data_IF_835757098992
#
_entry.id   IF_835757098992
#
_cell.length_a   1.000
_cell.length_b   1.000
_cell.length_c   1.000
_cell.angle_alpha   90.00
_cell.angle_beta   90.00
_cell.angle_gamma   90.00
#
_symmetry.space_group_name_H-M   'P 1'
#
loop_
_entity.id
_entity.type
_entity.pdbx_description
1 polymer ?
#
# COMPACT_ATOMS: atom_id res chain seq x y z
N UNK A 1 -1.46 -3.53 21.01
CA UNK A 1 -0.83 -2.31 20.26
C UNK A 1 -1.37 -1.60 19.29
N UNK A 2 -1.22 -2.63 18.27
CA UNK A 2 -1.54 -2.46 16.53
C UNK A 2 -3.15 -2.06 16.43
N UNK A 3 -3.73 -3.21 17.12
CA UNK A 3 -5.45 -3.38 17.03
C UNK A 3 -5.49 -1.53 17.32
N UNK A 4 -5.15 -1.66 18.68
CA UNK A 4 -5.78 -0.20 19.12
C UNK A 4 -5.28 0.93 18.87
N UNK A 5 -4.06 1.37 18.34
CA UNK A 5 -4.07 2.39 16.92
C UNK A 5 -4.49 2.43 15.86
N UNK A 6 -5.09 1.30 15.36
CA UNK A 6 -6.17 1.36 14.28
C UNK A 6 -7.72 2.02 14.85
N UNK A 7 -7.76 1.15 16.06
CA UNK A 7 -9.13 1.94 16.62
C UNK A 7 -9.27 3.03 16.53
N UNK A 8 -7.99 4.27 16.76
CA UNK A 8 -7.88 5.81 17.40
C UNK A 8 -7.85 6.12 15.67
N UNK A 9 -6.80 5.73 14.94
CA UNK A 9 -6.68 6.01 13.80
C UNK A 9 -8.35 6.36 12.84
N UNK A 10 -8.59 5.29 12.68
CA UNK A 10 -9.75 4.77 11.86
C UNK A 10 -10.79 5.94 12.19
N UNK A 11 -11.50 6.59 13.01
CA UNK A 11 -12.03 7.92 13.34
C UNK A 11 -11.74 8.59 12.74
N UNK A 12 -10.03 9.19 13.08
CA UNK A 12 -9.49 10.64 13.19
C UNK A 12 -9.23 10.66 11.19
N UNK A 13 -9.09 9.64 10.87
CA UNK A 13 -9.14 9.59 9.45
C UNK A 13 -10.57 9.96 8.72
N UNK A 14 -11.85 8.91 8.80
CA UNK A 14 -13.09 8.83 8.29
C UNK A 14 -13.42 10.55 8.47
N UNK A 15 -13.12 11.67 10.18
CA UNK A 15 -13.78 12.66 10.31
C UNK A 15 -13.05 13.77 9.16
N UNK A 16 -11.43 13.21 8.86
CA UNK A 16 -10.60 13.92 7.74
C UNK A 16 -11.12 13.82 6.51
N UNK A 17 -11.08 12.42 5.89
CA UNK A 17 -11.36 12.48 4.81
C UNK A 17 -12.85 10.96 4.72
N UNK A 18 -13.17 11.62 3.32
CA UNK A 18 -14.17 10.72 3.04
C UNK A 18 -13.82 9.15 1.87
N UNK A 19 -14.20 8.17 2.39
CA UNK A 19 -13.44 6.36 1.92
C UNK A 19 -14.71 6.23 1.06
N UNK A 20 -14.66 5.89 -0.02
CA UNK A 20 -15.16 4.95 -1.05
C UNK A 20 -14.29 3.87 -1.24
N UNK A 21 -14.58 2.49 -1.37
CA UNK A 21 -14.46 1.18 -1.30
C UNK A 21 -15.00 0.29 -1.84
N UNK A 22 -14.44 -0.38 -2.73
CA UNK A 22 -15.01 -1.17 -3.90
C UNK A 22 -13.68 -2.80 -3.83
N UNK A 23 -14.61 -3.85 -3.86
CA UNK A 23 -13.79 -5.40 -3.89
C UNK A 23 -13.35 -5.50 -2.79
N UNK A 24 -13.77 -5.27 -1.98
CA UNK A 24 -13.67 -6.08 -0.57
C UNK A 24 -13.45 -7.43 -0.52
N UNK A 25 -14.54 -7.91 -1.28
CA UNK A 25 -14.92 -9.17 -0.82
C UNK A 25 -13.78 -10.17 -2.18
N UNK A 26 -12.77 -9.47 -2.66
CA UNK A 26 -11.52 -10.02 -3.36
C UNK A 26 -10.49 -10.32 -2.21
N UNK A 27 -10.68 -9.73 -1.21
CA UNK A 27 -9.55 -9.89 -0.29
C UNK A 27 -9.68 -11.24 0.43
N UNK A 28 -8.14 -12.03 0.44
CA UNK A 28 -8.34 -13.56 0.96
C UNK A 28 -8.91 -13.48 2.53
N UNK A 29 -9.29 -14.15 3.38
CA UNK A 29 -9.82 -14.12 4.60
C UNK A 29 -9.04 -14.94 5.08
N UNK A 30 -8.53 -15.53 4.90
CA UNK A 30 -8.11 -16.94 5.68
C UNK A 30 -6.37 -17.21 5.00
N UNK A 31 -5.91 -15.91 4.29
CA UNK A 31 -4.43 -16.60 3.36
C UNK A 31 -3.56 -15.35 3.39
N UNK A 32 -2.32 -15.50 3.37
CA UNK A 32 -1.21 -14.56 3.44
C UNK A 32 -1.10 -14.37 2.02
N UNK A 33 -0.98 -12.64 1.63
CA UNK A 33 -0.84 -12.51 -0.04
C UNK A 33 0.43 -11.18 -0.07
N UNK A 34 0.80 -11.02 -0.88
CA UNK A 34 1.66 -9.66 -1.62
C UNK A 34 0.62 -8.67 -1.93
N UNK A 35 0.33 -7.80 -1.31
CA UNK A 35 -0.64 -6.42 -1.72
C UNK A 35 0.31 -5.71 -3.04
N UNK A 36 -0.06 -4.91 -3.70
CA UNK A 36 0.40 -3.96 -4.77
C UNK A 36 -0.81 -3.06 -4.83
N UNK A 37 -0.15 -1.62 -4.73
CA UNK A 37 -0.45 -0.60 -5.25
C UNK A 37 -0.37 0.51 -5.83
N UNK A 38 -0.79 1.30 -6.63
CA UNK A 38 0.17 2.27 -7.15
C UNK A 38 0.45 3.15 -5.39
N UNK A 39 1.42 4.47 -5.76
CA UNK A 39 1.77 5.17 -4.95
C UNK A 39 1.65 6.80 -5.25
N UNK A 40 0.54 7.37 -4.55
CA UNK A 40 0.75 8.56 -4.64
C UNK A 40 1.10 9.86 -3.65
N UNK A 41 0.58 9.39 -2.40
CA UNK A 41 1.36 10.20 -1.16
C UNK A 41 1.32 9.27 -0.21
N UNK A 42 1.66 9.71 1.27
CA UNK A 42 1.71 9.21 2.65
C UNK A 42 0.36 8.37 2.74
N UNK A 43 -0.52 8.87 2.46
CA UNK A 43 -1.81 8.71 2.76
C UNK A 43 -2.08 7.66 2.48
N UNK A 44 -1.72 6.39 1.44
CA UNK A 44 -2.17 5.60 0.67
C UNK A 44 -2.02 4.64 1.80
N UNK A 45 -0.75 4.88 2.26
CA UNK A 45 -0.39 3.39 3.49
C UNK A 45 -1.26 3.51 4.78
N UNK A 46 -1.67 4.03 4.88
CA UNK A 46 -3.02 4.49 6.41
C UNK A 46 -4.09 3.95 5.67
N UNK A 47 -4.45 4.76 4.35
CA UNK A 47 -5.62 4.08 3.78
C UNK A 47 -5.82 2.54 3.25
N UNK A 48 -4.66 2.12 2.90
CA UNK A 48 -4.64 0.47 3.09
C UNK A 48 -5.09 -0.49 4.05
N UNK A 49 -4.19 0.33 5.59
CA UNK A 49 -4.42 -0.09 6.55
C UNK A 49 -5.26 0.11 7.38
N UNK A 50 -6.23 0.91 6.91
CA UNK A 50 -7.93 0.88 7.87
C UNK A 50 -8.69 0.01 6.63
N UNK A 51 -8.92 -0.02 5.07
CA UNK A 51 -9.23 -0.74 4.42
C UNK A 51 -9.14 -2.42 4.11
N UNK A 52 -7.99 -2.63 4.74
CA UNK A 52 -7.49 -4.17 4.62
C UNK A 52 -8.26 -4.50 6.55
N UNK A 53 -8.41 -5.62 6.59
CA UNK A 53 -8.70 -6.41 8.23
C UNK A 53 -7.29 -6.08 9.14
N UNK A 54 -7.39 -6.24 10.38
CA UNK A 54 -6.85 -6.29 11.17
C UNK A 54 -5.57 -7.57 11.53
N UNK A 55 -6.78 -8.43 10.56
CA UNK A 55 -5.83 -10.01 10.78
C UNK A 55 -6.52 -10.15 9.41
N UNK A 56 -5.08 -11.14 8.51
CA UNK A 56 -4.11 -11.22 9.05
C UNK A 56 -3.39 -9.97 9.04
N UNK A 57 -2.14 -9.48 9.45
CA UNK A 57 -1.57 -8.51 9.74
C UNK A 57 -1.14 -7.33 8.35
N UNK A 58 -1.04 -6.19 7.97
CA UNK A 58 -0.16 -6.10 6.91
C UNK A 58 1.00 -5.18 7.28
N UNK A 59 1.76 -6.00 6.72
CA UNK A 59 3.37 -5.25 6.50
C UNK A 59 3.41 -4.50 5.41
N UNK A 60 4.01 -3.22 5.70
CA UNK A 60 4.61 -2.49 4.73
C UNK A 60 6.19 -2.38 4.27
N UNK A 61 6.77 -2.43 2.95
CA UNK A 61 7.73 -1.74 2.68
C UNK A 61 8.15 -0.90 2.39
N UNK A 62 9.38 -0.33 3.54
CA UNK A 62 9.54 1.05 3.45
C UNK A 62 11.33 1.57 3.70
N UNK A 63 11.36 2.19 3.11
CA UNK A 63 12.51 2.69 3.20
C UNK A 63 12.78 3.17 4.71
N UNK A 64 14.21 2.86 5.27
CA UNK A 64 14.16 3.31 6.51
C UNK A 64 14.77 5.01 6.69
N UNK A 65 16.00 5.26 5.62
CA UNK A 65 16.56 5.96 5.45
C UNK A 65 15.58 7.90 5.19
N UNK A 66 14.41 7.47 4.93
CA UNK A 66 13.75 8.35 5.14
C UNK A 66 12.71 8.60 5.84
N UNK A 67 12.22 7.88 6.61
CA UNK A 67 11.36 7.62 7.79
C UNK A 67 12.09 7.91 9.15
N UNK A 68 13.58 7.48 9.28
CA UNK A 68 14.15 7.69 10.72
C UNK A 68 14.73 9.26 10.62
N UNK A 69 14.67 10.19 9.84
CA UNK A 69 14.89 11.27 9.56
C UNK A 69 13.89 12.34 10.46
N UNK A 70 12.48 11.95 10.40
CA UNK A 70 11.57 12.17 11.14
C UNK A 70 10.77 11.45 11.92
N UNK A 71 11.58 11.66 13.62
CA UNK A 71 11.31 11.40 14.75
C UNK A 71 9.79 11.20 15.03
N UNK A 72 9.06 12.07 14.50
CA UNK A 72 7.35 11.26 15.45
C UNK A 72 6.41 11.19 14.05
N UNK A 73 6.69 10.88 12.62
CA UNK A 73 6.33 10.03 11.45
C UNK A 73 6.89 8.51 12.13
N UNK A 74 8.11 8.60 12.13
CA UNK A 74 8.75 7.26 12.74
C UNK A 74 7.97 6.71 14.05
N UNK A 75 7.69 7.36 15.04
CA UNK A 75 6.75 6.92 16.47
C UNK A 75 5.61 6.35 15.39
N UNK A 76 4.87 7.22 15.13
CA UNK A 76 3.62 6.71 14.75
C UNK A 76 3.96 5.72 13.85
N UNK A 77 4.61 5.40 12.54
CA UNK A 77 4.75 4.22 11.78
C UNK A 77 4.75 3.27 13.01
N UNK A 78 5.69 2.99 14.23
CA UNK A 78 6.32 2.08 14.77
C UNK A 78 4.48 1.31 15.65
N UNK A 79 4.09 2.10 15.91
CA UNK A 79 3.00 2.11 16.93
C UNK A 79 1.89 1.55 16.09
N UNK A 80 1.33 1.83 14.95
CA UNK A 80 0.63 1.13 13.80
C UNK A 80 1.26 -0.09 13.09
N UNK A 81 2.46 -0.09 13.25
CA UNK A 81 3.16 -1.22 12.18
C UNK A 81 3.26 -2.17 12.47
N UNK A 82 3.07 -3.04 10.86
CA UNK A 82 4.31 -4.09 10.35
C UNK A 82 4.90 -2.67 9.44
N UNK A 83 6.14 -2.89 9.56
CA UNK A 83 7.08 -2.64 8.75
C UNK A 83 8.25 -3.08 8.65
N UNK A 84 8.43 -3.74 7.61
CA UNK A 84 9.79 -4.17 6.51
C UNK A 84 10.71 -3.29 6.43
N UNK A 85 11.74 -3.42 6.68
CA UNK A 85 12.87 -1.96 6.28
C UNK A 85 13.60 -2.64 4.95
N UNK A 86 13.36 -1.70 4.30
CA UNK A 86 14.06 -1.60 3.22
C UNK A 86 15.36 -0.78 2.78
N UNK A 87 16.50 -1.41 2.84
CA UNK A 87 17.52 -0.69 2.24
C UNK A 87 18.23 -0.56 0.68
N UNK A 88 17.46 0.91 0.18
CA UNK A 88 17.41 0.89 -1.33
C UNK A 88 19.42 0.70 -1.75
N UNK A 89 20.14 1.10 -1.06
CA UNK A 89 21.69 0.93 -1.41
C UNK A 89 22.15 -0.34 -1.39
N UNK A 90 21.42 -1.38 -1.14
CA UNK A 90 21.40 -2.79 -1.64
C UNK A 90 20.74 -3.43 -2.17
N UNK A 91 21.92 -3.97 -3.44
CA UNK A 91 21.18 -4.71 -4.54
C UNK A 91 20.80 -6.00 -4.11
N UNK A 92 19.87 -6.80 -4.68
CA UNK A 92 19.41 -8.46 -3.58
C UNK A 92 19.89 -8.35 -2.26
N UNK A 93 18.96 -7.24 -1.40
CA UNK A 93 19.41 -7.59 0.45
C UNK A 93 18.48 -8.62 0.48
N UNK A 94 19.47 -9.71 0.56
CA UNK A 94 19.01 -11.04 1.62
C UNK A 94 18.22 -11.17 2.55
N UNK A 95 18.26 -10.02 3.60
CA UNK A 95 17.69 -10.13 4.87
C UNK A 95 16.29 -9.38 4.47
N UNK A 96 16.01 -8.39 3.28
CA UNK A 96 14.76 -8.60 2.89
C UNK A 96 13.65 -9.24 2.46
N UNK A 97 14.23 -10.70 1.44
CA UNK A 97 13.99 -11.40 1.39
C UNK A 97 13.22 -12.89 2.29
N UNK A 98 14.29 -12.77 3.66
CA UNK A 98 14.47 -13.70 4.80
C UNK A 98 13.42 -12.47 5.33
N UNK A 99 12.71 -11.65 5.65
CA UNK A 99 12.28 -11.04 6.48
C UNK A 99 10.36 -10.95 5.92
N UNK A 100 10.46 -10.90 4.16
CA UNK A 100 9.21 -10.90 3.71
C UNK A 100 9.11 -12.67 3.78
N UNK A 101 9.60 -13.53 3.70
CA UNK A 101 9.59 -14.84 3.53
C UNK A 101 8.77 -15.03 5.16
N UNK A 102 9.35 -15.11 6.44
CA UNK A 102 9.11 -14.96 7.53
C UNK A 102 7.76 -14.04 7.87
N UNK A 103 7.15 -13.21 6.97
CA UNK A 103 6.32 -12.71 7.22
C UNK A 103 5.16 -13.70 6.61
N UNK A 104 5.03 -13.65 5.52
CA UNK A 104 4.26 -14.38 4.75
C UNK A 104 4.10 -15.78 5.45
N UNK A 105 4.83 -16.49 5.58
CA UNK A 105 5.26 -17.57 7.01
C UNK A 105 4.56 -18.16 7.57
N UNK A 106 4.28 -16.52 8.71
CA UNK A 106 3.62 -16.72 9.70
C UNK A 106 2.23 -16.10 9.46
N UNK A 107 1.58 -16.61 8.32
CA UNK A 107 0.35 -15.51 7.53
C UNK A 107 0.02 -14.21 7.78
N UNK A 108 1.04 -13.60 7.80
CA UNK A 108 1.13 -12.09 7.38
C UNK A 108 1.01 -11.69 6.41
N UNK A 109 0.18 -10.39 5.53
CA UNK A 109 0.18 -9.63 4.84
C UNK A 109 1.28 -8.80 4.16
N UNK A 110 1.95 -8.99 3.18
CA UNK A 110 2.84 -7.64 2.62
C UNK A 110 2.54 -7.26 1.56
N UNK A 111 2.87 -5.47 1.87
CA UNK A 111 2.27 -5.06 1.04
C UNK A 111 3.29 -3.85 0.24
N UNK A 112 3.19 -3.64 -1.01
CA UNK A 112 4.73 -2.93 -0.82
C UNK A 112 3.64 -1.86 -2.41
N UNK A 113 4.22 -1.01 -3.14
CA UNK A 113 3.90 -0.21 -4.06
C UNK A 113 5.53 -0.14 -5.29
N UNK A 114 5.40 -1.05 -6.18
CA UNK A 114 6.13 -1.85 -6.96
C UNK A 114 7.38 -0.78 -7.86
N UNK A 115 5.96 0.70 -7.74
CA UNK A 115 6.75 1.95 -8.74
C UNK A 115 8.05 2.08 -8.02
N UNK A 116 8.27 2.16 -6.32
CA UNK A 116 8.80 2.24 -5.43
C UNK A 116 9.49 3.89 -5.59
N UNK A 117 8.73 4.77 -6.09
CA UNK A 117 8.41 6.13 -5.57
C UNK A 117 6.93 6.61 -5.43
N UNK A 118 7.06 8.12 -5.28
CA UNK A 118 5.42 8.26 -5.49
C UNK A 118 5.55 8.31 -7.21
N UNK A 119 4.26 8.60 -7.53
CA UNK A 119 3.54 8.76 -9.08
C UNK A 119 3.46 10.15 -9.40
N UNK A 120 3.70 11.10 -10.38
CA UNK A 120 3.72 12.23 -10.78
C UNK A 120 2.31 12.30 -11.00
N UNK A 121 1.12 12.19 -11.02
CA UNK A 121 -0.23 12.71 -11.03
C UNK A 121 -1.04 11.78 -10.98
N UNK A 122 -2.45 11.87 -10.26
CA UNK A 122 -3.29 10.74 -10.55
C UNK A 122 -3.95 9.82 -11.49
N UNK A 123 -3.99 9.13 -11.66
CA UNK A 123 -4.02 8.01 -12.77
C UNK A 123 -3.07 7.62 -13.32
N UNK A 124 -1.84 8.25 -13.28
CA UNK A 124 -1.19 7.09 -13.45
C UNK A 124 -0.20 6.22 -12.94
N UNK A 125 0.34 5.29 -13.64
CA UNK A 125 1.08 4.25 -12.84
C UNK A 125 2.34 4.24 -13.62
N UNK A 126 3.39 4.28 -12.82
CA UNK A 126 5.14 4.30 -13.56
C UNK A 126 5.30 2.59 -13.61
N UNK A 127 6.33 2.13 -13.86
CA UNK A 127 6.99 0.85 -14.58
C UNK A 127 7.05 0.06 -12.98
N UNK A 128 6.42 -1.00 -13.35
CA UNK A 128 7.05 -1.89 -11.48
C UNK A 128 8.20 -2.60 -11.24
N UNK A 129 8.91 -2.49 -10.09
CA UNK A 129 9.78 -3.20 -10.09
C UNK A 129 9.76 -5.04 -9.90
N UNK A 130 10.22 -5.55 -10.00
CA UNK A 130 9.99 -7.51 -9.94
C UNK A 130 10.09 -7.68 -8.42
N UNK A 131 10.52 -7.01 -7.45
CA UNK A 131 10.46 -7.52 -6.21
C UNK A 131 9.22 -8.37 -5.83
N UNK A 132 8.17 -7.48 -6.00
CA UNK A 132 6.84 -8.36 -5.44
C UNK A 132 6.36 -9.66 -6.07
N UNK A 133 7.07 -10.06 -7.06
CA UNK A 133 6.83 -11.10 -8.29
C UNK A 133 7.51 -12.28 -7.74
N UNK A 134 8.41 -11.94 -6.94
CA UNK A 134 9.20 -13.08 -6.25
C UNK A 134 8.87 -13.34 -5.10
N UNK A 135 8.44 -12.24 -4.20
CA UNK A 135 7.89 -12.29 -3.05
C UNK A 135 7.19 -13.67 -3.22
N UNK A 136 6.17 -13.49 -4.04
CA UNK A 136 4.65 -14.01 -4.46
C UNK A 136 5.09 -14.99 -4.85
N UNK A 137 5.91 -15.69 -6.07
CA UNK A 137 6.17 -16.69 -6.71
C UNK A 137 7.29 -17.42 -5.47
N UNK A 138 8.06 -17.24 -5.12
CA UNK A 138 9.06 -18.08 -3.82
C UNK A 138 8.08 -18.41 -3.21
N UNK A 139 7.08 -17.87 -2.85
CA UNK A 139 6.29 -18.05 -1.43
C UNK A 139 5.15 -18.89 -1.81
N UNK A 140 4.53 -18.88 -3.05
CA UNK A 140 3.40 -19.67 -3.78
C UNK A 140 2.14 -19.07 -2.87
N UNK A 141 1.90 -17.51 -2.88
CA UNK A 141 0.95 -16.72 -2.46
C UNK A 141 0.63 -15.74 -3.63
N UNK A 142 -0.96 -15.47 -3.67
CA UNK A 142 -1.17 -15.03 -4.10
C UNK A 142 -1.07 -13.21 -4.50
N UNK A 143 -1.32 -12.20 -5.81
CA UNK A 143 -0.77 -10.87 -5.56
C UNK A 143 -2.37 -10.80 -5.53
N UNK A 144 -2.34 -9.58 -4.62
CA UNK A 144 -4.07 -8.49 -4.58
C UNK A 144 -3.59 -7.42 -5.02
N UNK A 145 -3.97 -7.01 -5.99
CA UNK A 145 -3.83 -5.59 -6.98
C UNK A 145 -4.72 -4.71 -6.63
N UNK A 146 -4.43 -3.25 -6.09
CA UNK A 146 -5.26 -2.34 -5.62
C UNK A 146 -4.98 -1.19 -6.15
N UNK A 147 -5.96 -0.38 -6.85
CA UNK A 147 -5.83 1.07 -7.36
C UNK A 147 -6.38 2.21 -6.30
N UNK A 148 -5.88 3.09 -5.88
CA UNK A 148 -5.92 4.18 -5.34
C UNK A 148 -6.37 5.65 -6.25
N UNK A 149 -7.11 6.13 -5.99
CA UNK A 149 -7.33 7.71 -6.37
C UNK A 149 -8.15 8.92 -5.15
N UNK A 150 -7.41 9.88 -5.42
CA UNK A 150 -7.69 10.95 -4.74
C UNK A 150 -6.16 11.38 -3.28
N UNK A 151 -5.24 10.57 -3.26
CA UNK A 151 -4.63 10.60 -2.37
C UNK A 151 -3.45 11.56 -2.94
N UNK A 152 -3.08 12.32 -3.82
CA UNK A 152 -2.07 12.63 -4.58
C UNK A 152 -1.55 14.16 -3.39
N UNK A 153 -2.77 14.79 -3.54
CA UNK A 153 -3.20 16.05 -2.64
C UNK A 153 -4.19 15.97 -1.81
N UNK A 154 -4.23 16.35 -0.97
CA UNK A 154 -5.06 15.53 0.30
C UNK A 154 -5.67 16.96 0.78
N UNK A 155 -7.11 17.25 1.02
CA UNK A 155 -7.62 18.35 1.70
C UNK A 155 -8.62 17.84 2.63
N UNK A 156 -8.91 18.96 3.91
CA UNK A 156 -10.19 18.02 4.71
C UNK A 156 -11.75 17.83 4.21
N UNK A 157 -12.08 16.59 3.85
CA UNK A 157 -13.23 15.65 3.27
C UNK A 157 -12.78 15.67 2.20
N UNK A 158 -11.70 15.41 1.79
CA UNK A 158 -11.49 14.95 0.31
C UNK A 158 -11.99 13.99 0.36
N UNK A 159 -12.62 12.99 -1.30
CA UNK A 159 -12.71 11.74 -1.05
C UNK A 159 -11.91 10.87 -1.81
N UNK A 160 -11.30 9.99 -0.90
CA UNK A 160 -10.08 8.83 -1.50
C UNK A 160 -10.99 7.89 -1.51
N UNK A 161 -10.32 6.95 -3.08
CA UNK A 161 -10.95 5.87 -3.64
C UNK A 161 -9.99 4.61 -3.52
N UNK A 162 -10.82 3.64 -3.41
CA UNK A 162 -10.03 2.15 -3.41
C UNK A 162 -10.69 1.40 -4.10
N UNK A 163 -9.97 0.81 -5.07
CA UNK A 163 -10.55 -0.63 -5.24
C UNK A 163 -9.63 -1.59 -6.12
N UNK A 164 -10.22 -2.55 -4.98
CA UNK A 164 -9.42 -4.14 -4.79
C UNK A 164 -10.01 -5.16 -6.28
N UNK A 165 -9.21 -5.48 -6.69
CA UNK A 165 -8.67 -6.32 -7.83
C UNK A 165 -9.08 -7.90 -6.88
N UNK A 166 -9.28 -8.70 -7.88
CA UNK A 166 -9.34 -10.15 -7.85
C UNK A 166 -8.20 -10.45 -7.72
N UNK A 167 -7.46 -11.55 -6.43
CA UNK A 167 -6.12 -12.02 -6.39
C UNK A 167 -5.72 -12.41 -7.51
N UNK A 168 -4.26 -12.18 -8.18
CA UNK A 168 -3.80 -13.01 -9.00
C UNK A 168 -2.73 -13.82 -8.51
N UNK A 169 -3.11 -14.92 -9.04
CA UNK A 169 -2.20 -16.21 -9.00
C UNK A 169 -1.08 -16.46 -9.30
N UNK A 170 0.50 -16.42 -7.75
CA UNK A 170 1.56 -16.49 -8.40
C UNK A 170 2.00 -17.87 -9.44
N UNK A 171 1.00 -19.29 -8.90
CA UNK A 171 1.83 -20.36 -9.49
C UNK A 171 1.55 -20.25 -11.43
N UNK A 172 2.70 -20.82 -11.41
CA UNK A 172 2.73 -21.59 -13.13
C UNK A 172 2.87 -20.15 -13.91
N UNK A 173 3.16 -19.13 -13.00
CA UNK A 173 3.90 -17.34 -13.56
C UNK A 173 5.74 -17.54 -13.53
N UNK A 174 6.07 -16.87 -14.90
CA UNK A 174 7.20 -16.11 -14.59
C UNK A 174 6.99 -14.80 -13.52
N UNK A 175 8.23 -14.26 -13.58
CA UNK A 175 8.28 -13.15 -12.97
C UNK A 175 8.10 -11.96 -14.13
N UNK A 176 8.46 -12.10 -14.86
CA UNK A 176 8.30 -10.69 -15.87
C UNK A 176 6.67 -10.77 -16.03
N UNK A 177 5.86 -12.20 -16.75
CA UNK A 177 4.24 -12.14 -16.86
C UNK A 177 3.76 -11.90 -15.42
N UNK A 178 4.21 -12.37 -13.96
CA UNK A 178 3.10 -11.29 -13.29
C UNK A 178 3.80 -9.64 -13.31
N UNK A 179 4.78 -9.69 -13.24
CA UNK A 179 4.63 -8.19 -13.38
C UNK A 179 4.17 -7.57 -14.09
N UNK A 180 4.10 -7.78 -15.37
CA UNK A 180 2.93 -7.26 -16.74
C UNK A 180 1.77 -6.99 -16.12
N UNK A 181 1.50 -8.33 -15.64
CA UNK A 181 0.21 -8.65 -15.35
C UNK A 181 -0.29 -7.57 -14.10
N UNK A 182 0.02 -7.66 -13.25
CA UNK A 182 -0.08 -6.77 -11.78
C UNK A 182 -0.14 -5.40 -11.95
N UNK A 183 0.76 -4.47 -13.35
CA UNK A 183 0.75 -3.50 -13.38
C UNK A 183 -0.61 -3.40 -14.17
N UNK A 184 -1.05 -4.32 -15.49
CA UNK A 184 -2.07 -3.89 -16.02
C UNK A 184 -3.28 -4.04 -14.73
N UNK A 185 -3.22 -4.85 -13.70
CA UNK A 185 -4.37 -4.92 -13.19
C UNK A 185 -4.52 -3.59 -11.84
N UNK A 186 -3.42 -3.18 -11.39
CA UNK A 186 -3.50 -1.63 -10.94
C UNK A 186 -3.63 -0.64 -11.43
N UNK A 187 -3.26 -0.69 -12.86
CA UNK A 187 -3.76 0.34 -13.66
C UNK A 187 -4.98 0.57 -14.29
N UNK A 188 -5.98 -0.92 -14.23
CA UNK A 188 -7.30 -1.30 -14.85
C UNK A 188 -8.41 -0.30 -13.14
N UNK A 189 -7.51 -0.57 -12.55
CA UNK A 189 -8.52 -0.90 -11.22
C UNK A 189 -8.14 0.64 -10.42
N UNK A 190 -7.63 1.60 -10.89
CA UNK A 190 -8.03 2.91 -10.25
C UNK A 190 -8.76 3.93 -10.72
N UNK A 191 -10.12 3.98 -10.09
CA UNK A 191 -10.72 4.66 -10.21
C UNK A 191 -10.60 6.18 -10.80
N UNK A 192 -11.51 6.67 -11.38
CA UNK A 192 -11.08 7.69 -12.37
C UNK A 192 -11.47 8.68 -11.65
N UNK A 193 -10.51 9.80 -11.51
CA UNK A 193 -10.35 11.36 -10.83
C UNK A 193 -10.64 12.17 -11.58
N UNK A 194 -10.93 13.68 -10.91
CA UNK A 194 -11.80 14.52 -11.66
C UNK A 194 -11.78 15.71 -10.27
N UNK A 195 -10.52 16.04 -10.46
CA UNK A 195 -10.48 17.27 -9.23
C UNK A 195 -11.74 18.11 -9.04
N UNK A 196 -12.25 18.08 -7.75
CA UNK A 196 -13.58 18.74 -7.50
C UNK A 196 -13.19 19.99 -7.24
N UNK A 197 -13.72 21.53 -7.81
CA UNK A 197 -13.53 23.04 -7.65
C UNK A 197 -14.20 23.06 -6.23
N UNK A 198 -13.96 24.52 -5.75
CA UNK A 198 -14.00 24.79 -4.31
C UNK A 198 -12.77 25.58 -3.42
N UNK A 199 -13.19 25.31 -2.54
CA UNK A 199 -11.85 25.88 -1.63
C UNK A 199 -11.49 24.35 -0.90
N UNK A 200 -10.22 24.01 -0.95
CA UNK A 200 -9.62 23.03 -0.60
C UNK A 200 -8.98 23.48 1.53
N UNK A 201 -9.79 23.06 1.68
CA UNK A 201 -8.97 23.97 3.68
C UNK A 201 -8.41 22.51 3.77
N UNK A 202 -7.10 23.14 4.03
CA UNK A 202 -5.78 22.30 4.77
C UNK A 202 -5.38 21.66 3.81
N UNK A 203 -5.58 22.03 2.33
CA UNK A 203 -4.88 20.82 1.59
C UNK A 203 -2.98 21.13 1.28
N UNK A 204 -2.22 22.12 1.64
CA UNK A 204 -0.90 22.04 2.05
C UNK A 204 -0.20 21.72 3.11
N UNK A 205 -1.14 21.81 4.34
CA UNK A 205 -0.61 20.75 5.52
C UNK A 205 -0.70 19.19 5.58
N UNK A 206 -2.01 18.96 5.13
CA UNK A 206 -2.65 17.84 4.55
C UNK A 206 -1.51 16.90 3.46
N UNK A 207 -1.34 17.46 2.89
CA UNK A 207 -0.62 17.52 1.48
C UNK A 207 0.70 16.69 1.77
N UNK A 208 1.39 17.43 2.98
CA UNK A 208 3.01 17.50 3.41
C UNK A 208 3.05 16.63 4.41
N UNK A 209 1.89 16.22 5.18
CA UNK A 209 1.90 15.80 6.73
C UNK A 209 3.28 15.30 7.27
N UNK A 210 3.67 13.96 6.33
CA UNK A 210 4.74 13.00 6.34
C UNK A 210 5.62 12.76 4.71
#
# INVERSE_FOLDING_TARGET
MYRLARVVLTPVMQLLFRFEVTGREHIPAESNFVLIANHLNWLDSFTLLMVFPAEPRVHFLGDTTVLVTRKFQWWVVRQVGGFIPVDKQRRADQNLFQHVDRCLQRGGVVALYPEAQYGPREGEVLPFKKGFAHFAIDNHVPVVPVGLSGTKDVWLRKTIRVAIGRPIASEGRTVDDLVAHGHDQVAALIPPYTEPGGTKLLRRFLTTLF
#
